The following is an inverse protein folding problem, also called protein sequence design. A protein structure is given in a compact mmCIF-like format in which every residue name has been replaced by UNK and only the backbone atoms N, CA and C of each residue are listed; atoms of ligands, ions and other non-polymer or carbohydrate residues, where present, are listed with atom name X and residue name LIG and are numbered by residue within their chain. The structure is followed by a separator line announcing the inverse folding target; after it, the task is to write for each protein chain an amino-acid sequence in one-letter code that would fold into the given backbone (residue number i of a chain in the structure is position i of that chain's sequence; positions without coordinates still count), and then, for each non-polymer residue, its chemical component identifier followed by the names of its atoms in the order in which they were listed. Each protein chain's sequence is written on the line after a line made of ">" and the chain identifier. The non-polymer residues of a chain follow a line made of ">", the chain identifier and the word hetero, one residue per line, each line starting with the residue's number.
data_IF_010901002420
#
_entry.id   IF_010901002420
#
_cell.length_a   1.000
_cell.length_b   1.000
_cell.length_c   1.000
_cell.angle_alpha   90.00
_cell.angle_beta   90.00
_cell.angle_gamma   90.00
#
_symmetry.space_group_name_H-M   'P 1'
#
loop_
_entity.id
_entity.type
_entity.pdbx_description
1 polymer ?
#
# COMPACT_ATOMS: atom_id res chain seq x y z
N UNK A 1 26.23 62.14 94.02
CA UNK A 1 27.16 63.02 94.55
C UNK A 1 27.72 62.58 93.34
N UNK A 2 28.56 63.33 92.32
CA UNK A 2 29.32 62.87 91.62
C UNK A 2 29.48 61.83 90.39
N UNK A 3 28.62 62.90 89.43
CA UNK A 3 29.49 62.69 87.59
C UNK A 3 30.52 62.29 87.56
N UNK A 4 30.96 61.18 86.61
CA UNK A 4 32.23 61.47 85.86
C UNK A 4 32.51 60.87 84.26
N UNK A 5 32.14 61.78 83.26
CA UNK A 5 32.21 61.72 82.19
C UNK A 5 33.85 61.64 81.49
N UNK A 6 34.08 60.74 80.54
CA UNK A 6 35.18 60.52 79.27
C UNK A 6 35.00 59.10 78.68
N UNK A 7 35.22 59.02 77.94
CA UNK A 7 35.44 59.70 75.90
C UNK A 7 35.07 59.14 75.26
N UNK A 8 35.00 59.36 74.12
CA UNK A 8 35.09 58.70 73.03
C UNK A 8 36.32 58.08 72.61
N UNK A 9 35.95 57.13 71.55
CA UNK A 9 36.60 56.49 70.40
C UNK A 9 35.79 55.05 70.48
N UNK A 10 35.58 55.04 68.60
CA UNK A 10 35.89 55.53 67.89
C UNK A 10 36.12 53.68 66.81
N UNK A 11 34.98 53.52 66.61
CA UNK A 11 35.06 52.22 65.54
C UNK A 11 33.40 52.09 64.57
N UNK A 12 33.88 53.01 63.29
CA UNK A 12 32.94 52.64 62.52
C UNK A 12 33.18 51.38 61.28
N UNK A 13 32.22 50.38 61.53
CA UNK A 13 31.90 49.55 61.19
C UNK A 13 31.48 49.60 59.25
N UNK A 14 32.21 49.63 57.91
CA UNK A 14 31.79 49.80 57.42
C UNK A 14 30.10 48.81 57.01
N UNK A 15 29.26 50.00 56.81
CA UNK A 15 28.38 49.25 55.77
C UNK A 15 28.67 49.14 54.16
N UNK A 16 29.27 47.90 53.93
CA UNK A 16 29.63 47.97 52.47
C UNK A 16 29.46 46.48 52.39
N UNK A 17 28.16 46.11 51.10
CA UNK A 17 28.13 45.39 50.04
C UNK A 17 27.48 44.10 50.60
N UNK A 18 26.42 44.17 50.66
CA UNK A 18 25.35 43.32 50.71
C UNK A 18 24.16 43.89 49.72
N UNK A 19 24.32 44.21 48.20
CA UNK A 19 23.38 44.42 47.63
C UNK A 19 24.05 44.54 46.06
N UNK A 20 24.90 43.24 45.52
CA UNK A 20 24.77 42.56 43.94
C UNK A 20 25.29 41.36 43.96
N UNK A 21 24.54 40.31 44.92
CA UNK A 21 24.50 39.02 44.57
C UNK A 21 23.73 38.11 44.86
N UNK A 22 22.22 38.16 44.25
CA UNK A 22 21.10 37.69 43.79
C UNK A 22 20.48 38.13 42.74
N UNK A 23 21.16 38.01 41.70
CA UNK A 23 21.13 38.10 40.04
C UNK A 23 21.52 37.43 39.19
N UNK A 24 22.38 36.55 39.31
CA UNK A 24 23.40 35.77 38.84
C UNK A 24 23.01 34.07 38.48
N UNK A 25 21.50 33.72 39.28
CA UNK A 25 21.38 32.62 39.70
C UNK A 25 20.06 31.95 38.83
N UNK A 26 19.48 33.42 38.20
CA UNK A 26 18.43 32.88 36.91
C UNK A 26 19.13 32.86 35.53
N UNK A 27 20.56 32.19 35.30
CA UNK A 27 20.64 31.64 34.21
C UNK A 27 20.13 30.50 33.71
N UNK A 28 18.94 31.26 32.38
CA UNK A 28 18.43 30.41 32.01
C UNK A 28 19.13 29.33 31.38
N UNK A 29 19.07 28.10 31.87
CA UNK A 29 19.47 26.74 31.50
C UNK A 29 18.77 26.47 29.63
N UNK A 30 19.13 27.22 28.85
CA UNK A 30 18.42 26.86 27.59
C UNK A 30 18.86 25.40 26.96
N UNK A 31 18.60 24.19 27.60
CA UNK A 31 18.94 23.07 27.39
C UNK A 31 19.01 22.99 25.78
N UNK A 32 20.21 23.17 24.94
CA UNK A 32 20.15 23.20 23.74
C UNK A 32 19.76 22.26 23.16
N UNK A 33 20.06 20.74 23.78
CA UNK A 33 19.56 19.72 23.20
C UNK A 33 18.51 18.71 23.39
N UNK A 34 17.38 19.94 24.13
CA UNK A 34 16.19 19.64 24.03
C UNK A 34 15.39 20.53 22.59
N UNK A 35 16.08 22.00 22.42
CA UNK A 35 15.58 22.62 20.90
C UNK A 35 16.48 21.84 19.98
N UNK A 36 17.75 20.93 19.93
CA UNK A 36 17.97 20.53 18.60
C UNK A 36 17.60 19.25 18.46
N UNK A 37 16.77 18.32 19.67
CA UNK A 37 15.94 17.15 19.37
C UNK A 37 14.88 17.51 19.02
N UNK A 38 13.93 18.39 19.29
CA UNK A 38 12.76 18.86 18.93
C UNK A 38 13.29 19.18 17.19
N UNK A 39 13.89 20.05 17.05
CA UNK A 39 14.26 20.51 15.40
C UNK A 39 14.21 19.38 14.39
N UNK A 40 15.44 18.25 15.32
CA UNK A 40 15.59 17.06 14.79
C UNK A 40 14.31 15.88 14.07
N UNK A 41 13.51 16.04 14.71
CA UNK A 41 12.42 15.37 15.12
C UNK A 41 11.13 16.17 14.07
N UNK A 42 11.15 17.53 14.06
CA UNK A 42 10.60 18.22 12.89
C UNK A 42 11.21 18.08 11.98
N UNK A 43 12.49 18.15 11.67
CA UNK A 43 13.02 17.90 9.98
C UNK A 43 12.51 16.11 9.61
N UNK A 44 12.25 15.06 10.76
CA UNK A 44 12.31 13.84 10.43
C UNK A 44 10.73 13.54 10.30
N UNK A 45 10.26 14.31 10.56
CA UNK A 45 8.77 14.66 10.82
C UNK A 45 8.22 15.18 9.15
N UNK A 46 9.21 16.03 9.21
CA UNK A 46 9.07 16.56 7.23
C UNK A 46 8.91 15.25 6.13
N UNK A 47 10.14 14.37 6.41
CA UNK A 47 10.15 13.61 5.49
C UNK A 47 9.29 12.11 5.73
N UNK A 48 8.91 12.14 6.94
CA UNK A 48 7.87 10.96 7.15
C UNK A 48 6.56 11.32 6.53
N UNK A 49 6.25 12.82 6.21
CA UNK A 49 4.83 13.55 5.91
C UNK A 49 4.76 12.62 4.47
N UNK A 50 3.45 12.28 3.49
CA UNK A 50 3.33 11.50 2.78
C UNK A 50 3.64 12.36 1.32
N UNK A 51 4.35 12.48 0.39
CA UNK A 51 4.40 13.20 -0.50
C UNK A 51 3.06 14.07 -1.08
N UNK A 52 2.36 14.64 -1.68
CA UNK A 52 1.73 15.47 -2.24
C UNK A 52 1.01 14.31 -3.66
N UNK A 53 0.21 14.09 -3.66
CA UNK A 53 -0.36 13.13 -5.02
C UNK A 53 -0.42 14.08 -6.20
N UNK A 54 0.19 14.00 -7.00
CA UNK A 54 0.96 15.01 -8.41
C UNK A 54 -0.68 14.03 -9.22
N UNK A 55 -1.05 14.99 -10.21
CA UNK A 55 -2.33 14.49 -10.91
C UNK A 55 -0.83 15.27 -12.60
N UNK A 56 -0.73 14.52 -13.22
CA UNK A 56 -0.25 15.00 -14.25
C UNK A 56 -1.34 14.49 -15.66
N UNK A 57 -1.74 15.61 -16.03
CA UNK A 57 -2.46 15.88 -17.58
C UNK A 57 -2.11 15.46 -18.40
N UNK A 58 -3.18 15.62 -19.53
CA UNK A 58 -2.40 15.37 -20.77
C UNK A 58 -1.30 16.28 -21.37
N UNK A 59 -0.72 15.64 -22.20
CA UNK A 59 1.15 16.28 -22.50
C UNK A 59 0.70 16.95 -23.20
N UNK A 60 1.76 18.72 -22.96
CA UNK A 60 1.46 19.97 -23.54
C UNK A 60 1.29 20.34 -25.16
N UNK A 61 1.29 19.16 -25.85
CA UNK A 61 1.47 18.73 -27.54
C UNK A 61 -0.55 18.56 -27.47
N UNK A 62 -0.47 17.48 -26.77
CA UNK A 62 -2.34 17.29 -26.42
C UNK A 62 -3.10 18.30 -25.82
N UNK A 63 -2.70 18.68 -25.10
CA UNK A 63 -3.75 20.05 -24.96
C UNK A 63 -4.01 21.28 -26.03
N UNK A 64 -2.63 21.21 -26.63
CA UNK A 64 -2.71 22.62 -27.73
C UNK A 64 -3.96 22.45 -29.10
N UNK A 65 -4.20 21.28 -29.07
CA UNK A 65 -5.14 20.64 -30.02
C UNK A 65 -6.71 20.13 -29.67
N UNK A 66 -7.02 20.40 -28.58
CA UNK A 66 -8.25 19.73 -27.95
C UNK A 66 -8.81 20.93 -26.94
N UNK A 67 -9.91 21.35 -26.86
CA UNK A 67 -10.47 22.19 -25.67
C UNK A 67 -10.54 21.02 -24.67
N UNK A 68 -10.17 21.72 -23.10
CA UNK A 68 -10.63 20.88 -21.93
C UNK A 68 -12.10 19.70 -22.22
N UNK A 69 -12.40 18.69 -22.59
CA UNK A 69 -13.42 18.12 -22.27
C UNK A 69 -13.91 18.24 -20.93
N UNK A 70 -14.76 17.98 -20.31
CA UNK A 70 -15.24 17.74 -19.16
C UNK A 70 -15.06 16.43 -18.91
N UNK A 71 -14.67 16.42 -17.73
CA UNK A 71 -14.40 14.54 -16.99
C UNK A 71 -15.61 13.69 -17.30
N UNK A 72 -15.75 12.81 -17.13
CA UNK A 72 -16.85 12.03 -17.21
C UNK A 72 -16.97 11.26 -16.11
N UNK A 73 -18.32 11.60 -15.77
CA UNK A 73 -18.71 10.72 -14.31
C UNK A 73 -18.98 9.54 -14.43
N UNK A 74 -18.23 8.80 -13.71
CA UNK A 74 -18.00 7.57 -13.84
C UNK A 74 -18.94 7.15 -12.20
N UNK A 75 -20.18 6.47 -11.64
CA UNK A 75 -20.44 6.12 -10.49
C UNK A 75 -20.43 4.73 -9.85
N UNK A 76 -19.68 5.41 -8.63
CA UNK A 76 -19.23 4.01 -7.70
C UNK A 76 -20.41 3.86 -6.34
N UNK A 77 -20.72 2.73 -6.32
CA UNK A 77 -21.73 2.38 -4.90
C UNK A 77 -20.32 1.82 -4.19
N UNK A 78 -20.46 2.69 -2.62
CA UNK A 78 -19.59 1.90 -1.85
C UNK A 78 -20.49 1.13 -0.79
N UNK A 79 -19.44 -0.28 -0.51
CA UNK A 79 -20.03 -1.06 0.32
C UNK A 79 -19.50 -0.96 1.46
N UNK A 80 -19.94 -0.64 3.10
CA UNK A 80 -18.90 -0.49 4.09
C UNK A 80 -19.46 -1.32 4.93
N UNK A 81 -18.07 -2.50 5.78
CA UNK A 81 -18.92 -2.89 6.91
C UNK A 81 -18.70 -2.70 8.14
N UNK A 82 -19.52 -3.47 9.17
CA UNK A 82 -19.30 -3.07 10.23
C UNK A 82 -18.03 -2.95 10.96
N UNK A 83 -16.84 -3.74 10.51
CA UNK A 83 -15.38 -3.56 10.83
C UNK A 83 -14.94 -2.12 10.78
N UNK A 84 -15.26 -1.94 9.19
CA UNK A 84 -14.41 -0.57 8.99
C UNK A 84 -15.31 0.29 9.36
N UNK A 85 -16.75 0.98 9.88
CA UNK A 85 -17.26 1.92 10.63
C UNK A 85 -16.60 1.72 12.02
N UNK A 86 -16.06 0.66 12.62
CA UNK A 86 -15.26 0.70 13.63
C UNK A 86 -14.30 1.78 14.12
N UNK A 87 -13.27 1.92 13.16
CA UNK A 87 -12.04 2.28 12.62
C UNK A 87 -12.09 3.54 12.41
N UNK A 88 -13.09 3.95 11.29
CA UNK A 88 -13.63 5.48 10.87
C UNK A 88 -14.51 6.08 11.22
N UNK A 89 -14.03 6.96 12.01
CA UNK A 89 -15.03 7.97 12.45
C UNK A 89 -15.37 8.64 11.73
N UNK A 90 -17.04 8.65 11.41
CA UNK A 90 -17.73 9.36 10.60
C UNK A 90 -17.47 9.31 9.23
N UNK A 91 -18.06 7.66 8.82
CA UNK A 91 -18.02 7.22 7.69
C UNK A 91 -18.47 8.00 6.45
N UNK A 92 -19.78 9.08 6.69
CA UNK A 92 -19.75 9.64 5.49
C UNK A 92 -19.13 10.79 5.22
N UNK A 93 -18.36 11.35 6.09
CA UNK A 93 -17.55 12.26 5.93
C UNK A 93 -16.14 11.86 5.04
N UNK A 94 -15.34 11.11 5.77
CA UNK A 94 -14.18 9.98 5.11
C UNK A 94 -14.72 9.88 3.82
N UNK A 95 -15.78 9.19 3.62
CA UNK A 95 -15.81 8.75 2.28
C UNK A 95 -15.72 10.09 1.43
N UNK A 96 -16.95 11.33 1.47
CA UNK A 96 -16.44 12.43 0.86
C UNK A 96 -14.91 13.10 0.65
N UNK A 97 -14.30 13.02 1.51
CA UNK A 97 -13.27 13.33 1.82
C UNK A 97 -12.01 12.53 0.55
N UNK A 98 -12.17 10.89 0.75
CA UNK A 98 -11.84 9.92 0.23
C UNK A 98 -11.78 10.57 -2.01
N UNK A 99 -13.02 10.83 -1.86
CA UNK A 99 -13.90 10.44 -3.46
C UNK A 99 -13.32 11.69 -3.62
N UNK A 100 -12.98 12.72 -3.32
CA UNK A 100 -12.40 14.12 -3.47
C UNK A 100 -11.07 13.73 -3.72
N UNK A 101 -10.35 13.29 -3.29
CA UNK A 101 -8.72 13.12 -3.14
C UNK A 101 -8.59 12.14 -4.36
N UNK A 102 -9.44 11.34 -4.32
CA UNK A 102 -9.33 10.49 -5.79
C UNK A 102 -9.78 11.36 -6.98
N UNK A 103 -10.23 12.14 -7.33
CA UNK A 103 -10.84 12.76 -8.77
C UNK A 103 -9.96 14.16 -8.38
N UNK A 104 -9.33 14.32 -7.85
CA UNK A 104 -7.74 14.96 -7.70
C UNK A 104 -6.71 14.56 -8.74
N UNK A 105 -6.84 12.97 -8.96
CA UNK A 105 -6.28 12.65 -9.43
C UNK A 105 -6.84 11.58 -10.93
N UNK A 106 -8.04 11.17 -10.77
CA UNK A 106 -8.43 10.41 -11.94
C UNK A 106 -8.94 11.57 -12.97
N UNK A 107 -9.43 12.98 -12.50
CA UNK A 107 -9.98 13.54 -13.52
C UNK A 107 -8.72 14.06 -14.37
N UNK A 108 -7.59 14.85 -14.05
CA UNK A 108 -6.68 15.32 -15.21
C UNK A 108 -5.98 13.91 -15.53
N UNK A 109 -5.60 12.96 -14.66
CA UNK A 109 -5.17 11.69 -15.60
C UNK A 109 -5.79 11.07 -16.10
N UNK A 110 -7.29 10.33 -16.03
CA UNK A 110 -7.81 9.32 -16.86
C UNK A 110 -9.09 10.21 -17.47
N UNK A 111 -9.49 11.94 -17.04
CA UNK A 111 -10.42 12.40 -17.76
C UNK A 111 -11.99 11.75 -17.13
N UNK A 112 -11.28 11.31 -15.81
CA UNK A 112 -13.31 10.41 -15.54
C UNK A 112 -13.46 11.42 -13.70
N UNK A 113 -14.75 11.74 -13.44
CA UNK A 113 -14.75 12.01 -12.54
C UNK A 113 -15.63 10.70 -11.53
N UNK A 114 -15.44 10.61 -10.35
CA UNK A 114 -15.79 9.68 -9.41
C UNK A 114 -16.90 9.77 -8.77
N UNK A 115 -18.40 9.54 -9.14
CA UNK A 115 -19.70 10.10 -8.12
C UNK A 115 -19.84 8.95 -7.13
N UNK A 116 -19.60 9.23 -5.80
CA UNK A 116 -20.40 8.46 -4.90
C UNK A 116 -21.69 8.31 -5.11
N UNK A 117 -22.22 7.24 -5.48
CA UNK A 117 -24.04 6.78 -5.25
C UNK A 117 -24.79 6.84 -4.16
N UNK A 118 -23.88 6.04 -3.37
CA UNK A 118 -24.52 5.61 -2.37
C UNK A 118 -23.33 5.01 -1.32
N UNK A 119 -23.13 5.36 -0.22
CA UNK A 119 -23.09 4.29 1.06
C UNK A 119 -23.64 3.42 1.37
N UNK A 120 -23.57 1.84 1.57
CA UNK A 120 -24.43 0.79 1.74
C UNK A 120 -24.18 0.08 3.00
N UNK A 121 -24.45 -0.55 4.42
CA UNK A 121 -23.84 -1.51 4.67
C UNK A 121 -23.58 -2.70 4.06
N UNK A 122 -23.00 -3.36 4.33
CA UNK A 122 -21.95 -4.95 3.82
C UNK A 122 -21.76 -5.94 5.17
N UNK A 123 -22.44 -6.98 5.03
CA UNK A 123 -21.93 -8.40 6.04
C UNK A 123 -20.50 -8.50 5.61
N UNK A 124 -19.82 -8.58 5.23
CA UNK A 124 -18.68 -8.51 5.10
C UNK A 124 -18.15 -8.97 6.67
N UNK A 125 -17.05 -10.23 6.83
CA UNK A 125 -16.06 -10.81 8.10
C UNK A 125 -15.32 -9.83 8.68
N UNK A 126 -15.16 -9.80 9.55
CA UNK A 126 -14.17 -8.73 10.50
C UNK A 126 -12.60 -8.71 9.98
N UNK A 127 -12.53 -10.17 9.51
CA UNK A 127 -10.98 -10.36 9.46
C UNK A 127 -11.11 -10.90 7.85
N UNK A 128 -11.61 -10.40 7.15
CA UNK A 128 -11.67 -11.17 5.95
C UNK A 128 -10.76 -11.00 4.99
N UNK A 129 -9.88 -12.09 4.68
CA UNK A 129 -8.90 -11.84 3.52
C UNK A 129 -9.78 -11.00 1.98
N UNK A 130 -8.51 -10.08 1.58
CA UNK A 130 -9.39 -9.48 0.71
C UNK A 130 -9.68 -10.14 -0.28
N UNK A 131 -9.05 -11.49 -1.10
CA UNK A 131 -9.71 -12.36 -1.88
C UNK A 131 -10.95 -12.74 -1.80
N UNK A 132 -11.32 -13.52 -0.10
CA UNK A 132 -12.45 -13.49 -0.19
C UNK A 132 -13.40 -12.71 -0.21
N UNK A 133 -13.20 -11.52 0.52
CA UNK A 133 -13.61 -10.32 0.62
C UNK A 133 -14.15 -9.46 -1.01
N UNK A 134 -13.49 -9.45 -1.81
CA UNK A 134 -13.59 -9.10 -3.18
C UNK A 134 -14.32 -10.50 -3.47
N UNK A 135 -14.57 -11.55 -3.68
CA UNK A 135 -15.77 -12.34 -4.50
C UNK A 135 -17.19 -12.32 -3.80
N UNK A 136 -16.88 -12.50 -2.37
CA UNK A 136 -18.41 -12.18 -1.78
C UNK A 136 -18.82 -10.55 -1.98
N UNK A 137 -18.04 -9.63 -2.35
CA UNK A 137 -18.73 -8.61 -3.01
C UNK A 137 -19.07 -8.48 -4.56
N UNK A 138 -18.30 -9.49 -5.34
CA UNK A 138 -18.72 -9.56 -6.83
C UNK A 138 -20.08 -10.60 -6.26
N UNK A 139 -20.48 -11.10 -5.87
CA UNK A 139 -21.78 -12.11 -5.62
C UNK A 139 -22.73 -11.22 -5.12
N UNK A 140 -22.54 -10.17 -4.02
CA UNK A 140 -23.82 -9.83 -3.33
C UNK A 140 -23.78 -8.82 -3.99
N UNK A 141 -22.65 -7.64 -4.66
CA UNK A 141 -23.10 -6.54 -5.49
C UNK A 141 -22.97 -6.76 -6.79
N UNK A 142 -23.79 -7.57 -7.72
CA UNK A 142 -22.79 -7.51 -9.16
C UNK A 142 -23.07 -6.15 -9.62
N UNK A 143 -23.46 -4.73 -9.37
CA UNK A 143 -23.25 -3.21 -9.64
C UNK A 143 -23.75 -3.46 -11.04
N UNK A 144 -24.95 -3.70 -11.55
CA UNK A 144 -25.59 -3.62 -12.87
C UNK A 144 -25.59 -1.60 -13.06
N UNK A 145 -26.08 -1.37 -12.14
CA UNK A 145 -26.35 0.16 -12.84
C UNK A 145 -25.30 1.07 -12.27
N UNK A 146 -24.49 0.41 -12.07
CA UNK A 146 -22.91 1.75 -11.15
C UNK A 146 -21.76 1.03 -12.33
N UNK A 147 -20.63 1.88 -12.70
CA UNK A 147 -19.54 1.59 -12.90
C UNK A 147 -18.53 1.06 -12.28
N UNK A 148 -18.29 1.20 -10.78
CA UNK A 148 -17.86 0.77 -9.79
C UNK A 148 -18.62 0.07 -8.61
N UNK A 149 -17.90 -0.78 -7.94
CA UNK A 149 -18.37 -1.24 -6.22
C UNK A 149 -17.30 -1.65 -5.53
N UNK A 150 -16.99 -0.31 -4.93
CA UNK A 150 -16.44 -0.44 -3.91
C UNK A 150 -16.41 -1.35 -2.40
N UNK A 151 -15.67 -2.14 -1.94
CA UNK A 151 -16.38 -2.78 -0.87
C UNK A 151 -15.08 -1.99 0.14
N UNK A 152 -15.75 -1.67 1.87
CA UNK A 152 -14.37 -1.08 2.56
C UNK A 152 -14.44 -1.89 3.84
N UNK A 153 -13.21 -2.83 4.31
CA UNK A 153 -13.21 -3.83 4.79
C UNK A 153 -12.48 -3.23 6.52
N UNK A 154 -12.83 -4.26 7.45
CA UNK A 154 -11.54 -3.63 8.17
C UNK A 154 -10.23 -3.10 8.54
N UNK A 155 -9.60 -2.53 9.34
CA UNK A 155 -7.70 -2.33 9.27
C UNK A 155 -7.21 -3.70 9.83
N UNK A 156 -5.53 -4.04 8.94
CA UNK A 156 -4.81 -5.46 9.82
C UNK A 156 -4.80 -4.68 11.15
N UNK A 157 -4.49 -5.98 11.89
CA UNK A 157 -3.95 -5.46 13.74
C UNK A 157 -2.54 -5.26 13.47
N UNK A 158 -2.20 -5.53 12.29
CA UNK A 158 -0.43 -5.15 12.05
C UNK A 158 0.17 -4.21 10.78
N UNK A 159 0.88 -3.68 11.12
CA UNK A 159 1.56 -3.15 9.60
C UNK A 159 1.63 -3.45 8.35
N UNK A 160 1.27 -3.28 7.31
CA UNK A 160 2.17 -3.69 6.26
C UNK A 160 2.49 -2.69 5.23
N UNK A 161 3.28 -3.01 3.85
CA UNK A 161 3.17 -2.28 2.95
C UNK A 161 2.81 -2.90 1.61
N UNK A 162 2.03 -4.22 1.81
CA UNK A 162 1.62 -4.84 0.83
C UNK A 162 0.99 -4.37 0.38
N UNK A 163 -0.09 -4.34 -1.07
CA UNK A 163 -1.03 -3.83 -1.02
C UNK A 163 -2.51 -5.15 -1.70
N UNK A 164 -1.69 -5.77 -2.26
CA UNK A 164 -2.54 -6.90 -1.74
C UNK A 164 -3.15 -7.51 -0.49
N UNK A 165 -2.53 -7.00 0.31
CA UNK A 165 -3.39 -7.25 2.01
C UNK A 165 -4.20 -5.67 2.47
N UNK A 166 -3.89 -4.83 1.81
CA UNK A 166 -4.89 -3.60 2.34
C UNK A 166 -5.83 -2.99 1.40
N UNK A 167 -5.57 -3.72 0.37
CA UNK A 167 -6.35 -3.20 -1.11
C UNK A 167 -6.44 -4.91 -2.28
N UNK A 168 -7.36 -4.83 -2.69
CA UNK A 168 -7.94 -5.88 -4.19
C UNK A 168 -8.82 -5.13 -5.17
N UNK A 169 -8.32 -5.48 -6.25
CA UNK A 169 -9.38 -5.08 -7.63
C UNK A 169 -9.12 -5.97 -8.04
N UNK A 170 -10.09 -6.46 -8.54
CA UNK A 170 -10.72 -7.48 -9.69
C UNK A 170 -10.14 -7.26 -11.24
N UNK A 171 -8.93 -7.65 -12.01
CA UNK A 171 -8.28 -7.41 -12.79
C UNK A 171 -9.54 -7.14 -14.08
N UNK A 172 -9.46 -6.15 -14.16
CA UNK A 172 -10.39 -5.45 -15.79
C UNK A 172 -11.90 -5.97 -15.05
N UNK A 173 -12.23 -5.56 -14.49
CA UNK A 173 -13.53 -5.88 -13.58
C UNK A 173 -14.16 -4.61 -13.16
N UNK A 174 -15.20 -4.47 -12.26
CA UNK A 174 -15.75 -3.23 -11.53
C UNK A 174 -15.41 -3.46 -10.19
N UNK A 175 -15.30 -4.35 -9.63
CA UNK A 175 -14.85 -4.40 -8.35
C UNK A 175 -14.00 -4.22 -7.17
N UNK A 176 -13.47 -3.78 -6.14
CA UNK A 176 -12.52 -3.45 -5.53
C UNK A 176 -13.50 -3.23 -4.31
N UNK A 177 -11.65 -3.93 -3.36
CA UNK A 177 -12.25 -4.33 -1.49
C UNK A 177 -10.86 -3.29 -1.30
N UNK A 178 -11.22 -2.20 -0.54
CA UNK A 178 -10.22 -1.73 0.52
C UNK A 178 -10.02 -1.72 2.11
N UNK A 179 -9.23 -1.63 2.83
CA UNK A 179 -9.14 -1.74 4.03
C UNK A 179 -9.08 -0.30 4.57
N UNK A 180 -9.53 -0.20 5.96
CA UNK A 180 -9.55 1.12 6.53
C UNK A 180 -7.70 1.28 6.71
N UNK A 181 -7.38 2.73 6.39
CA UNK A 181 -6.29 3.11 6.14
C UNK A 181 -5.63 3.43 7.65
N UNK A 182 -6.21 3.63 8.51
CA UNK A 182 -5.20 3.29 10.39
C UNK A 182 -5.03 2.04 11.03
N UNK A 183 -4.18 1.96 11.55
CA UNK A 183 -4.02 0.91 12.67
C UNK A 183 -3.77 1.33 14.06
N UNK A 184 -3.48 0.83 14.88
CA UNK A 184 -2.77 1.03 16.17
C UNK A 184 -1.16 0.90 15.81
N UNK A 185 -0.84 -0.08 15.23
CA UNK A 185 0.68 -0.20 15.11
C UNK A 185 1.03 1.39 14.70
N UNK A 186 0.29 1.97 13.14
CA UNK A 186 0.73 2.81 12.85
C UNK A 186 0.69 4.30 13.61
N UNK A 187 -0.24 4.52 14.26
CA UNK A 187 -0.54 5.00 15.77
C UNK A 187 0.62 5.34 16.95
N UNK A 188 0.94 3.91 17.50
CA UNK A 188 2.37 4.09 18.40
C UNK A 188 3.38 4.12 17.80
N UNK A 189 3.76 3.57 16.26
CA UNK A 189 4.57 4.08 15.28
C UNK A 189 5.04 5.75 15.58
N UNK A 190 4.14 6.26 15.30
CA UNK A 190 4.16 7.92 15.46
C UNK A 190 4.52 8.98 16.58
N UNK A 191 3.60 7.88 17.66
CA UNK A 191 3.66 8.34 19.09
C UNK A 191 5.02 7.96 19.88
N UNK A 192 5.64 7.07 19.41
CA UNK A 192 7.17 6.65 19.75
C UNK A 192 8.33 7.38 19.01
N UNK A 193 8.40 7.84 18.07
CA UNK A 193 9.09 8.78 16.75
C UNK A 193 9.15 10.34 17.07
N UNK A 194 7.50 10.32 17.54
CA UNK A 194 7.72 12.06 17.52
C UNK A 194 7.35 12.32 18.75
N UNK A 195 8.08 12.11 20.18
CA UNK A 195 7.36 12.58 21.25
C UNK A 195 7.98 14.01 21.52
N UNK A 196 8.96 14.65 20.34
CA UNK A 196 9.34 16.30 20.95
C UNK A 196 8.20 16.63 20.24
N UNK A 197 7.26 16.31 19.11
CA UNK A 197 6.05 17.01 18.69
C UNK A 197 4.95 17.36 19.57
N UNK A 198 4.33 18.53 19.32
CA UNK A 198 3.47 18.63 20.22
C UNK A 198 2.15 17.66 19.90
N UNK A 199 1.19 17.42 20.67
CA UNK A 199 -0.28 16.56 20.35
C UNK A 199 -1.15 17.26 19.06
N UNK A 200 -0.98 18.28 18.48
CA UNK A 200 -1.83 18.77 17.34
C UNK A 200 -0.68 18.38 16.28
N UNK A 201 0.38 18.71 16.27
CA UNK A 201 1.68 18.28 15.45
C UNK A 201 1.57 16.89 14.65
N UNK A 202 1.31 15.65 15.88
CA UNK A 202 1.48 14.21 15.59
C UNK A 202 0.08 14.20 15.27
N UNK A 203 -1.01 14.66 15.78
CA UNK A 203 -2.51 14.22 15.26
C UNK A 203 -2.70 14.16 13.58
N UNK A 204 -1.85 15.70 13.34
CA UNK A 204 -1.91 16.14 11.59
C UNK A 204 -1.01 14.89 11.05
N UNK A 205 0.39 14.78 11.36
CA UNK A 205 1.11 13.62 10.54
C UNK A 205 0.61 12.29 10.73
N UNK A 206 -0.37 11.84 11.79
CA UNK A 206 -1.49 10.83 11.38
C UNK A 206 -2.34 10.82 11.02
N UNK A 207 -2.85 12.04 10.28
CA UNK A 207 -4.14 12.46 9.65
C UNK A 207 -3.47 12.21 8.24
N UNK A 208 -2.47 13.10 7.61
CA UNK A 208 -2.02 12.97 6.53
C UNK A 208 -1.43 11.80 6.20
N UNK A 209 -0.91 10.89 6.73
CA UNK A 209 -0.53 9.21 6.78
C UNK A 209 -1.77 8.87 6.18
N UNK A 210 -2.68 9.07 7.12
CA UNK A 210 -3.98 7.75 6.59
C UNK A 210 -4.59 8.27 5.56
N UNK A 211 -5.40 9.33 5.28
CA UNK A 211 -5.35 10.17 4.38
C UNK A 211 -4.88 9.97 2.95
N UNK A 212 -3.55 10.46 2.87
CA UNK A 212 -2.44 9.89 1.22
C UNK A 212 -2.52 7.96 1.65
N UNK A 213 -2.65 7.58 2.47
CA UNK A 213 -2.58 5.86 2.11
C UNK A 213 -4.06 5.28 1.67
N UNK A 214 -5.12 6.00 2.13
CA UNK A 214 -6.46 5.64 1.65
C UNK A 214 -6.73 5.61 0.45
N UNK A 215 -6.46 7.65 0.26
CA UNK A 215 -6.09 7.76 -1.58
C UNK A 215 -5.36 7.03 -2.73
N UNK A 216 -4.30 6.62 -2.19
CA UNK A 216 -3.13 5.55 -3.01
C UNK A 216 -4.09 4.04 -3.02
N UNK A 217 -4.23 3.67 -2.11
CA UNK A 217 -4.65 2.15 -2.00
C UNK A 217 -6.35 2.55 -2.62
N UNK A 218 -6.60 2.90 -2.93
CA UNK A 218 -7.86 3.14 -3.38
C UNK A 218 -7.82 3.60 -5.01
N UNK A 219 -6.83 4.52 -5.52
CA UNK A 219 -6.71 4.48 -6.80
C UNK A 219 -5.54 3.66 -7.15
N UNK A 220 -5.16 2.58 -6.92
CA UNK A 220 -3.83 1.41 -6.60
C UNK A 220 -5.25 0.38 -7.34
N UNK A 221 -6.06 0.28 -6.30
CA UNK A 221 -7.06 -1.12 -6.80
C UNK A 221 -7.95 -0.62 -8.08
N UNK A 222 -8.17 0.34 -8.07
CA UNK A 222 -9.11 0.96 -9.07
C UNK A 222 -8.42 0.92 -10.68
N UNK A 223 -6.64 1.18 -10.62
CA UNK A 223 -5.78 0.58 -11.75
C UNK A 223 -5.87 -0.56 -11.96
N UNK A 224 -6.34 -1.77 -11.09
CA UNK A 224 -6.64 -3.02 -11.14
C UNK A 224 -7.44 -3.35 -12.23
N UNK A 225 -8.92 -2.69 -11.50
CA UNK A 225 -10.21 -2.67 -12.18
C UNK A 225 -9.73 -2.30 -13.67
N UNK A 226 -8.63 -1.35 -13.72
CA UNK A 226 -8.75 -0.84 -15.82
C UNK A 226 -7.90 -1.37 -15.97
N UNK A 227 -7.33 -2.62 -15.67
CA UNK A 227 -6.50 -3.05 -16.82
C UNK A 227 -4.92 -3.13 -15.90
N UNK A 228 -4.76 -1.97 -15.29
CA UNK A 228 -3.25 -2.18 -15.23
C UNK A 228 -2.75 -3.14 -14.09
N UNK A 229 -1.61 -3.35 -13.92
CA UNK A 229 -0.62 -4.31 -13.34
C UNK A 229 0.66 -3.47 -12.99
N UNK A 230 1.05 -3.59 -12.07
CA UNK A 230 2.40 -3.16 -11.44
C UNK A 230 3.29 -2.34 -12.28
N UNK A 231 3.88 -1.42 -11.83
CA UNK A 231 4.95 -0.37 -12.28
C UNK A 231 6.01 -0.87 -11.56
N UNK A 232 7.02 -0.31 -11.75
CA UNK A 232 8.36 -0.80 -11.20
C UNK A 232 8.76 1.05 -11.03
N UNK A 233 8.42 1.91 -11.21
CA UNK A 233 8.79 2.98 -11.01
C UNK A 233 8.45 3.32 -9.44
N UNK A 234 9.15 3.16 -8.50
CA UNK A 234 9.32 3.26 -6.83
C UNK A 234 7.79 4.51 -6.54
N UNK A 235 7.69 5.73 -7.16
CA UNK A 235 7.01 6.90 -6.88
C UNK A 235 5.40 6.82 -7.34
N UNK A 236 5.42 5.58 -8.32
CA UNK A 236 4.03 5.25 -9.21
C UNK A 236 2.54 4.57 -8.14
N UNK A 237 1.67 5.26 -8.38
CA UNK A 237 0.51 4.77 -8.01
C UNK A 237 0.61 3.21 -7.97
N UNK A 238 0.93 2.49 -9.03
CA UNK A 238 0.55 1.19 -9.45
C UNK A 238 2.05 0.20 -9.06
N UNK A 239 2.76 1.13 -7.81
CA UNK A 239 3.95 0.27 -7.35
C UNK A 239 3.42 -0.70 -6.57
N UNK A 240 4.23 -2.05 -6.67
CA UNK A 240 3.29 -3.72 -5.86
C UNK A 240 3.41 -2.93 -4.22
N UNK A 241 4.51 -2.24 -3.91
CA UNK A 241 4.04 -1.95 -2.03
C UNK A 241 3.61 -0.17 -1.82
N UNK A 242 2.60 0.01 -1.24
CA UNK A 242 2.33 1.05 -0.63
C UNK A 242 3.90 1.57 0.24
N UNK A 243 4.21 2.85 -0.40
CA UNK A 243 4.74 3.77 0.32
C UNK A 243 4.72 5.08 0.19
N UNK A 244 5.28 6.10 1.18
CA UNK A 244 4.76 7.55 1.53
C UNK A 244 4.86 8.20 0.55
N UNK A 245 6.11 7.94 -0.90
CA UNK A 245 6.52 8.44 -1.91
C UNK A 245 5.59 8.65 -2.97
N UNK A 246 5.04 7.34 -3.23
CA UNK A 246 3.76 7.58 -4.16
C UNK A 246 2.99 8.95 -4.12
N UNK A 247 3.35 9.38 -5.42
CA UNK A 247 2.29 10.85 -5.88
C UNK A 247 2.04 10.42 -7.43
N UNK A 248 1.57 9.44 -8.46
CA UNK A 248 1.14 10.08 -9.61
C UNK A 248 1.21 8.52 -10.25
N UNK A 249 0.24 7.96 -11.49
CA UNK A 249 0.15 6.90 -12.32
C UNK A 249 1.70 7.24 -13.28
N UNK A 250 2.31 6.28 -13.22
CA UNK A 250 3.32 5.80 -14.31
C UNK A 250 2.31 6.28 -16.45
N UNK A 251 3.04 6.85 -16.91
CA UNK A 251 2.44 7.60 -18.36
C UNK A 251 1.77 5.83 -19.20
N UNK A 252 2.62 4.84 -19.00
CA UNK A 252 2.01 3.08 -19.72
C UNK A 252 0.73 3.13 -18.84
N UNK A 253 0.73 3.38 -17.73
CA UNK A 253 0.09 2.97 -16.84
C UNK A 253 -1.69 4.09 -16.72
N UNK A 254 -1.41 5.04 -17.23
CA UNK A 254 -2.30 5.85 -17.51
C UNK A 254 -3.09 6.13 -19.18
N UNK A 255 -1.78 5.34 -19.82
CA UNK A 255 -2.16 5.09 -21.26
C UNK A 255 -3.37 3.98 -21.54
N UNK A 256 -2.98 3.11 -20.82
CA UNK A 256 -3.92 1.74 -20.60
C UNK A 256 -4.94 2.01 -19.94
N UNK A 257 -5.12 2.51 -18.59
CA UNK A 257 -6.65 2.72 -18.04
C UNK A 257 -7.24 3.44 -19.15
N UNK A 258 -7.18 4.69 -19.73
CA UNK A 258 -7.72 5.57 -20.97
C UNK A 258 -8.00 4.77 -21.90
N UNK A 259 -7.70 3.42 -22.35
CA UNK A 259 -8.11 2.67 -22.89
C UNK A 259 -9.13 1.43 -23.02
N UNK A 260 -8.43 1.47 -21.61
CA UNK A 260 -9.74 0.12 -20.84
C UNK A 260 -11.03 1.30 -20.64
N UNK A 261 -10.87 2.35 -20.23
CA UNK A 261 -12.39 3.03 -20.11
C UNK A 261 -12.84 4.03 -21.11
N UNK A 262 -11.98 3.90 -22.41
CA UNK A 262 -13.04 4.48 -23.46
C UNK A 262 -13.88 2.98 -24.33
N UNK A 263 -12.95 1.84 -24.37
CA UNK A 263 -13.43 0.49 -24.60
C UNK A 263 -14.77 0.36 -23.65
N UNK A 264 -14.74 0.22 -22.27
CA UNK A 264 -15.77 0.02 -22.07
C UNK A 264 -17.00 0.65 -22.58
N UNK A 265 -16.96 2.16 -22.39
CA UNK A 265 -17.51 3.25 -23.08
C UNK A 265 -18.59 3.04 -23.46
N UNK A 266 -17.41 1.89 -25.11
CA UNK A 266 -17.79 1.72 -26.08
C UNK A 266 -18.97 0.15 -26.23
N UNK A 267 -19.08 -0.08 -24.87
CA UNK A 267 -19.49 -1.57 -24.55
C UNK A 267 -19.04 -2.68 -25.28
N UNK A 268 -17.64 -2.44 -25.21
CA UNK A 268 -17.07 -3.72 -25.08
C UNK A 268 -16.66 -4.82 -23.95
N UNK A 269 -17.29 -6.25 -24.01
CA UNK A 269 -17.26 -7.21 -22.97
C UNK A 269 -16.12 -6.86 -22.34
N UNK A 270 -15.79 -7.28 -21.19
CA UNK A 270 -14.46 -7.66 -20.58
C UNK A 270 -13.60 -8.74 -21.05
N UNK A 271 -13.68 -9.36 -21.66
CA UNK A 271 -13.10 -10.23 -22.69
C UNK A 271 -12.46 -9.56 -23.85
N UNK A 272 -12.96 -8.74 -24.29
CA UNK A 272 -12.21 -7.87 -25.38
C UNK A 272 -11.45 -6.67 -24.41
N UNK A 273 -12.09 -6.00 -23.84
CA UNK A 273 -11.19 -5.20 -22.45
C UNK A 273 -9.78 -6.15 -22.41
N UNK A 274 -9.95 -6.88 -21.70
CA UNK A 274 -8.77 -8.38 -21.40
C UNK A 274 -8.07 -8.12 -22.21
N UNK A 275 -8.19 -8.89 -23.56
CA UNK A 275 -7.69 -9.02 -24.93
C UNK A 275 -7.07 -7.19 -25.48
N UNK A 276 -7.64 -6.34 -25.01
CA UNK A 276 -6.84 -5.56 -25.71
C UNK A 276 -5.74 -4.86 -24.27
N UNK A 277 -5.81 -4.50 -23.42
CA UNK A 277 -4.74 -4.75 -22.42
C UNK A 277 -3.27 -6.02 -22.81
N UNK A 278 -3.89 -7.30 -22.82
CA UNK A 278 -2.49 -8.15 -23.46
C UNK A 278 -2.41 -7.60 -24.76
N UNK A 279 -2.78 -6.71 -25.28
CA UNK A 279 -2.17 -6.70 -27.09
C UNK A 279 -1.43 -5.51 -26.17
N UNK A 280 -1.78 -4.56 -25.28
CA UNK A 280 -1.28 -3.38 -25.10
C UNK A 280 0.23 -3.63 -24.39
N UNK A 281 0.60 -4.66 -23.94
CA UNK A 281 1.16 -5.55 -22.42
C UNK A 281 2.26 -6.23 -23.37
N UNK A 282 1.77 -6.34 -24.58
CA UNK A 282 2.90 -6.95 -25.81
C UNK A 282 3.67 -5.80 -26.01
N UNK A 283 3.27 -4.99 -26.38
CA UNK A 283 3.92 -4.01 -26.84
C UNK A 283 4.98 -2.73 -26.26
N UNK A 284 3.97 -2.12 -24.76
CA UNK A 284 4.77 -1.40 -23.75
C UNK A 284 5.95 -2.11 -24.03
N UNK A 285 6.87 -0.66 -23.14
CA UNK A 285 8.19 -0.68 -22.55
C UNK A 285 8.22 -1.87 -21.59
N UNK A 286 8.73 -2.72 -21.84
CA UNK A 286 9.32 -4.31 -20.81
C UNK A 286 9.71 -3.74 -19.16
N UNK A 287 10.32 -2.49 -19.71
CA UNK A 287 10.85 -2.11 -18.00
C UNK A 287 9.82 -1.19 -17.35
N UNK A 288 8.47 -0.96 -17.82
CA UNK A 288 7.82 0.24 -17.04
C UNK A 288 6.72 -0.97 -16.26
N UNK A 289 6.64 -2.11 -16.58
CA UNK A 289 6.03 -3.01 -15.81
C UNK A 289 6.89 -4.37 -14.89
N UNK A 290 6.05 -4.73 -14.18
CA UNK A 290 6.55 -6.05 -13.01
C UNK A 290 6.96 -7.35 -13.88
N UNK A 291 7.82 -7.69 -14.68
CA UNK A 291 7.61 -8.96 -15.23
C UNK A 291 7.32 -10.10 -15.22
N UNK A 292 6.89 -10.45 -13.66
CA UNK A 292 6.42 -11.72 -13.08
C UNK A 292 4.94 -11.21 -13.30
N UNK A 293 4.31 -10.02 -12.99
CA UNK A 293 2.89 -9.61 -13.16
C UNK A 293 2.74 -9.26 -14.63
N UNK A 294 3.33 -9.34 -15.69
CA UNK A 294 3.05 -8.91 -17.07
C UNK A 294 3.06 -9.91 -17.20
N UNK A 295 3.85 -10.98 -17.51
CA UNK A 295 4.19 -12.71 -17.31
C UNK A 295 2.97 -13.48 -17.25
N UNK A 296 2.78 -13.34 -15.70
CA UNK A 296 1.45 -13.79 -15.77
C UNK A 296 0.27 -13.25 -15.90
N UNK A 297 -0.08 -12.02 -16.36
CA UNK A 297 -1.62 -11.44 -16.98
C UNK A 297 -1.09 -12.05 -18.13
N UNK A 298 -0.35 -11.80 -19.51
CA UNK A 298 -0.35 -12.55 -20.42
C UNK A 298 -0.27 -14.15 -20.67
N UNK A 299 -0.13 -14.68 -20.01
CA UNK A 299 -0.21 -16.69 -19.67
C UNK A 299 -1.80 -16.74 -19.36
N UNK A 300 -2.43 -15.93 -18.50
CA UNK A 300 -3.79 -16.29 -18.22
C UNK A 300 -4.38 -15.75 -19.38
N UNK A 301 -4.27 -14.66 -19.81
CA UNK A 301 -4.90 -13.91 -21.07
C UNK A 301 -4.57 -15.23 -22.52
N UNK A 302 -3.31 -15.69 -22.83
CA UNK A 302 -3.36 -16.72 -23.91
C UNK A 302 -4.09 -18.15 -23.68
N UNK A 303 -4.33 -18.42 -22.24
CA UNK A 303 -4.93 -19.77 -21.78
C UNK A 303 -6.70 -19.28 -21.86
N UNK A 304 -7.29 -17.96 -22.23
CA UNK A 304 -8.06 -17.96 -21.89
C UNK A 304 -8.67 -17.66 -23.33
N UNK A 305 -8.20 -17.20 -24.38
CA UNK A 305 -8.16 -17.40 -25.87
C UNK A 305 -8.27 -18.79 -26.18
N UNK A 306 -7.25 -19.75 -25.94
CA UNK A 306 -7.28 -20.89 -26.29
C UNK A 306 -8.73 -21.75 -25.89
N UNK A 307 -9.17 -21.59 -24.74
CA UNK A 307 -10.16 -22.44 -23.96
C UNK A 307 -11.23 -21.83 -24.64
N UNK A 308 -11.65 -20.48 -25.35
CA UNK A 308 -12.76 -20.42 -25.86
C UNK A 308 -12.56 -20.42 -27.78
N UNK A 309 -11.94 -21.24 -28.66
CA UNK A 309 -11.52 -21.59 -29.56
C UNK A 309 -12.69 -22.57 -29.83
N UNK A 310 -14.07 -22.30 -31.04
CA UNK A 310 -14.62 -23.82 -30.75
C UNK A 310 -13.84 -25.00 -30.89
N UNK A 311 -13.83 -26.11 -30.27
CA UNK A 311 -13.21 -27.17 -30.60
C UNK A 311 -13.99 -27.84 -31.37
N UNK A 312 -13.87 -28.39 -32.71
CA UNK A 312 -14.13 -28.96 -33.41
C UNK A 312 -14.15 -30.53 -32.81
N UNK A 313 -15.18 -31.12 -31.96
CA UNK A 313 -15.24 -32.05 -31.07
C UNK A 313 -14.73 -33.48 -31.41
N UNK A 314 -13.23 -33.51 -31.03
CA UNK A 314 -13.01 -34.58 -31.20
C UNK A 314 -13.03 -35.39 -29.96
N UNK A 315 -13.01 -36.61 -29.91
CA UNK A 315 -14.07 -37.33 -28.23
C UNK A 315 -13.09 -37.04 -27.07
N UNK A 316 -13.68 -37.24 -26.62
CA UNK A 316 -12.43 -36.82 -25.31
C UNK A 316 -12.00 -37.99 -24.66
N UNK A 317 -10.59 -37.85 -24.91
CA UNK A 317 -9.64 -38.03 -24.08
C UNK A 317 -9.35 -37.39 -23.27
N UNK A 318 -8.89 -37.98 -21.84
CA UNK A 318 -8.66 -37.37 -20.43
C UNK A 318 -7.94 -36.23 -20.81
N UNK A 319 -8.49 -35.09 -20.09
CA UNK A 319 -7.40 -34.02 -19.23
C UNK A 319 -6.41 -34.45 -19.07
N UNK A 320 -5.58 -33.63 -19.39
CA UNK A 320 -3.97 -33.42 -19.15
C UNK A 320 -3.94 -32.88 -17.67
N UNK A 321 -3.57 -33.36 -16.14
CA UNK A 321 -3.27 -32.70 -15.39
C UNK A 321 -2.62 -31.13 -15.08
N UNK A 322 -2.88 -30.25 -14.81
CA UNK A 322 -2.15 -28.68 -14.80
C UNK A 322 -1.16 -28.88 -14.81
N UNK A 323 -0.62 -28.11 -15.33
CA UNK A 323 0.66 -27.94 -16.21
C UNK A 323 1.85 -27.56 -14.61
N UNK A 324 2.74 -28.87 -14.29
CA UNK A 324 3.29 -28.71 -12.60
C UNK A 324 4.17 -27.69 -12.76
N UNK A 325 4.13 -27.16 -11.63
CA UNK A 325 5.68 -25.89 -11.27
C UNK A 325 6.78 -26.66 -11.61
N UNK A 326 6.96 -25.55 -13.15
CA UNK A 326 8.57 -26.17 -13.27
C UNK A 326 9.84 -25.73 -12.42
N UNK A 327 10.58 -26.93 -11.92
CA UNK A 327 11.02 -26.62 -10.62
C UNK A 327 12.54 -27.40 -11.00
N UNK A 328 13.43 -26.56 -11.86
CA UNK A 328 14.70 -26.92 -12.85
C UNK A 328 16.04 -27.60 -11.88
N UNK A 329 16.27 -28.77 -11.63
CA UNK A 329 16.79 -29.07 -10.58
C UNK A 329 16.37 -29.73 -9.32
N UNK A 330 14.96 -29.99 -9.22
CA UNK A 330 14.75 -30.24 -7.98
C UNK A 330 14.79 -32.16 -8.53
N UNK A 331 15.05 -33.59 -7.39
CA UNK A 331 14.91 -34.83 -7.54
C UNK A 331 13.13 -35.07 -7.84
N UNK A 332 13.00 -35.62 -8.97
CA UNK A 332 10.90 -36.24 -8.42
C UNK A 332 10.36 -36.01 -7.31
N UNK A 333 11.75 -36.57 -6.14
CA UNK A 333 10.64 -36.46 -4.74
C UNK A 333 10.98 -35.50 -3.93
N UNK A 334 11.36 -34.58 -4.29
CA UNK A 334 12.05 -33.22 -3.31
C UNK A 334 10.76 -32.52 -4.47
N UNK A 335 10.52 -32.36 -5.69
CA UNK A 335 9.51 -31.62 -6.38
C UNK A 335 8.08 -31.90 -5.30
N UNK A 336 7.85 -33.24 -5.49
CA UNK A 336 6.76 -33.93 -4.78
C UNK A 336 6.60 -32.91 -3.33
N UNK A 337 7.86 -32.73 -2.33
CA UNK A 337 7.18 -31.71 -1.07
C UNK A 337 7.10 -30.55 -1.86
N UNK A 338 8.01 -30.23 -2.55
CA UNK A 338 7.85 -28.71 -2.75
C UNK A 338 6.89 -28.03 -3.21
N UNK A 339 5.56 -29.16 -4.02
CA UNK A 339 4.24 -28.76 -4.32
C UNK A 339 3.42 -29.27 -3.52
N UNK A 340 3.51 -30.28 -2.48
CA UNK A 340 2.62 -30.41 -0.99
C UNK A 340 2.93 -28.89 -0.14
N UNK A 341 4.12 -28.44 -0.41
CA UNK A 341 4.49 -27.07 0.56
C UNK A 341 3.67 -25.95 0.07
N UNK A 342 3.58 -26.05 -1.27
CA UNK A 342 3.34 -24.83 -1.91
C UNK A 342 1.71 -25.03 -1.38
N UNK A 343 1.21 -26.26 -2.07
CA UNK A 343 -0.55 -26.52 -1.61
C UNK A 343 -0.62 -26.31 0.16
N UNK A 344 -0.04 -26.77 1.12
CA UNK A 344 0.02 -26.10 2.29
C UNK A 344 0.01 -24.84 2.60
N UNK A 345 0.29 -24.01 2.15
CA UNK A 345 1.28 -22.59 1.77
C UNK A 345 -0.11 -21.79 1.66
N UNK A 346 -0.87 -22.34 -0.01
CA UNK A 346 -2.25 -21.60 -0.30
C UNK A 346 -3.19 -21.78 0.71
N UNK A 347 -3.52 -23.08 1.62
CA UNK A 347 -4.12 -23.56 2.21
C UNK A 347 -3.89 -22.84 3.87
N UNK A 348 -3.15 -21.39 3.57
CA UNK A 348 -2.66 -20.81 5.22
C UNK A 348 -2.31 -22.22 6.16
N UNK A 349 -1.77 -23.35 6.00
CA UNK A 349 -1.17 -24.29 6.99
C UNK A 349 0.41 -23.92 6.86
N UNK A 350 0.60 -22.65 7.38
CA UNK A 350 2.28 -22.17 7.96
C UNK A 350 3.10 -23.25 8.17
N UNK A 351 2.76 -24.02 9.33
CA UNK A 351 3.75 -24.78 10.41
C UNK A 351 3.72 -26.07 9.17
N UNK A 352 2.46 -26.92 8.99
CA UNK A 352 3.05 -27.92 7.81
C UNK A 352 3.39 -27.49 6.84
N UNK A 353 3.03 -26.13 5.99
CA UNK A 353 4.24 -25.77 4.88
C UNK A 353 5.75 -25.83 4.90
N UNK A 354 5.81 -25.35 6.37
CA UNK A 354 7.21 -24.98 6.46
C UNK A 354 7.65 -26.35 7.26
N UNK A 355 7.42 -27.04 7.74
CA UNK A 355 8.25 -28.71 8.20
C UNK A 355 8.28 -29.78 7.06
N UNK A 356 7.25 -29.15 5.57
CA UNK A 356 7.58 -29.93 4.81
C UNK A 356 8.71 -29.27 3.56
N UNK A 357 8.57 -28.43 3.46
CA UNK A 357 9.68 -27.74 3.39
C UNK A 357 11.21 -27.48 3.45
N UNK A 358 11.26 -27.36 4.61
CA UNK A 358 12.38 -27.09 5.52
C UNK A 358 13.54 -27.90 4.69
N UNK A 359 13.19 -29.73 4.78
CA UNK A 359 14.72 -30.49 4.15
C UNK A 359 15.24 -29.68 2.91
N UNK A 360 14.73 -28.51 2.02
CA UNK A 360 14.57 -28.59 0.83
C UNK A 360 15.19 -26.90 0.68
N UNK A 361 15.32 -26.15 1.87
CA UNK A 361 15.92 -25.11 1.87
C UNK A 361 17.59 -25.30 1.84
N UNK A 362 17.73 -26.05 2.34
CA UNK A 362 19.13 -26.03 2.54
C UNK A 362 19.45 -27.19 1.39
N UNK A 363 19.11 -28.51 0.81
CA UNK A 363 19.32 -29.25 -0.22
C UNK A 363 19.48 -28.15 -1.20
N UNK A 364 18.96 -27.67 -1.54
CA UNK A 364 18.81 -26.42 -3.09
C UNK A 364 18.85 -25.13 -2.70
N UNK A 365 19.75 -24.35 -1.79
CA UNK A 365 20.20 -23.54 -1.76
C UNK A 365 20.37 -22.55 -3.05
N UNK A 366 20.23 -22.78 -4.24
CA UNK A 366 20.74 -22.29 -5.22
C UNK A 366 19.56 -22.35 -6.18
N UNK A 367 18.20 -22.68 -5.96
CA UNK A 367 17.09 -23.18 -6.62
C UNK A 367 16.13 -21.34 -5.68
N UNK A 368 16.00 -20.67 -7.60
CA UNK A 368 15.43 -19.25 -6.88
C UNK A 368 13.75 -19.66 -6.39
N UNK A 369 13.19 -20.72 -7.25
CA UNK A 369 11.86 -21.05 -6.23
C UNK A 369 11.90 -21.79 -4.68
N UNK A 370 12.80 -23.10 -4.82
CA UNK A 370 12.54 -22.59 -3.05
C UNK A 370 13.02 -21.73 -2.09
N UNK A 371 13.72 -21.07 -2.82
CA UNK A 371 14.28 -19.69 -1.72
C UNK A 371 12.93 -18.53 -1.46
N UNK A 372 11.92 -18.57 -2.88
CA UNK A 372 11.07 -17.83 -2.82
C UNK A 372 10.07 -18.67 -1.69
N UNK A 373 9.38 -19.81 -2.38
CA UNK A 373 9.09 -20.61 -1.25
C UNK A 373 9.43 -20.59 0.08
N UNK A 374 10.75 -20.09 0.95
CA UNK A 374 10.75 -20.20 2.20
C UNK A 374 10.42 -18.89 2.33
N UNK A 375 11.08 -17.79 1.70
CA UNK A 375 11.09 -16.24 2.00
C UNK A 375 9.35 -16.31 2.57
N UNK A 376 8.55 -16.73 1.49
CA UNK A 376 6.75 -16.71 1.68
C UNK A 376 6.29 -17.11 2.90
N UNK A 377 6.76 -18.47 3.33
CA UNK A 377 6.49 -18.78 4.52
C UNK A 377 7.11 -18.59 5.59
N UNK A 378 8.42 -17.78 5.73
CA UNK A 378 8.48 -16.81 7.04
C UNK A 378 8.02 -15.61 6.64
N UNK A 379 7.90 -15.00 6.03
CA UNK A 379 7.31 -13.23 6.13
C UNK A 379 5.82 -13.70 6.82
N UNK A 380 5.22 -14.53 6.36
CA UNK A 380 3.90 -14.76 6.66
C UNK A 380 3.43 -15.57 8.38
N UNK A 381 4.73 -16.08 8.94
CA UNK A 381 4.78 -17.57 9.74
C UNK A 381 5.85 -16.43 11.42
N UNK A 382 6.43 -15.66 11.03
CA UNK A 382 7.49 -15.48 11.44
C UNK A 382 7.59 -14.29 12.01
N UNK A 383 8.30 -13.79 13.06
CA UNK A 383 8.68 -11.87 13.56
C UNK A 383 9.77 -11.54 12.35
N UNK A 384 9.36 -10.06 12.03
CA UNK A 384 10.26 -9.94 10.49
C UNK A 384 11.90 -10.27 10.86
N UNK A 385 12.60 -10.08 12.25
CA UNK A 385 14.04 -9.97 12.00
C UNK A 385 14.20 -11.42 11.81
N UNK A 386 13.12 -12.68 11.90
CA UNK A 386 14.02 -13.98 11.32
C UNK A 386 13.12 -13.65 10.25
N UNK A 387 12.05 -13.55 9.62
CA UNK A 387 11.41 -13.80 8.42
C UNK A 387 12.66 -13.07 7.38
N UNK A 388 13.68 -11.70 7.70
CA UNK A 388 14.52 -11.23 6.98
C UNK A 388 16.19 -12.40 6.80
N UNK A 389 15.89 -12.59 7.85
CA UNK A 389 17.36 -14.40 8.04
C UNK A 389 16.65 -15.22 7.22
N UNK A 390 15.71 -15.60 6.84
CA UNK A 390 15.27 -16.63 5.83
C UNK A 390 15.16 -15.96 4.32
N UNK A 391 14.75 -14.78 4.20
CA UNK A 391 14.88 -14.55 2.87
C UNK A 391 15.97 -14.25 2.14
N UNK A 392 17.68 -13.92 3.50
CA UNK A 392 18.51 -13.71 3.03
C UNK A 392 19.07 -14.09 1.52
N UNK A 393 18.79 -15.39 1.38
CA UNK A 393 19.33 -16.65 0.30
C UNK A 393 18.61 -16.18 -1.00
N UNK A 394 17.37 -15.65 -0.86
CA UNK A 394 16.57 -15.39 -2.34
C UNK A 394 16.83 -13.96 -2.56
N UNK A 395 17.29 -13.16 -1.66
CA UNK A 395 18.00 -11.72 -1.97
C UNK A 395 19.40 -11.62 -2.80
N UNK A 396 19.82 -12.65 -2.21
CA UNK A 396 21.02 -12.88 -2.87
C UNK A 396 21.11 -13.18 -4.35
N UNK A 397 20.26 -14.20 -4.76
CA UNK A 397 20.36 -15.27 -6.26
C UNK A 397 18.98 -13.96 -6.75
N UNK A 398 18.25 -13.13 -6.63
CA UNK A 398 17.93 -11.83 -7.43
C UNK A 398 18.72 -10.91 -7.49
N UNK A 399 19.49 -10.73 -7.19
CA UNK A 399 20.50 -10.06 -7.04
C UNK A 399 21.84 -10.10 -8.06
N UNK A 400 22.25 -11.37 -8.45
CA UNK A 400 22.94 -12.19 -9.04
C UNK A 400 24.24 -11.94 -8.60
N UNK A 401 24.04 -12.16 -7.58
CA UNK A 401 25.57 -11.86 -6.36
C UNK A 401 25.93 -13.28 -5.66
N UNK A 402 25.06 -14.06 -6.23
CA UNK A 402 25.36 -15.65 -5.46
C UNK A 402 26.41 -16.44 -6.02
N UNK A 403 26.89 -16.37 -6.93
CA UNK A 403 28.54 -16.74 -7.20
C UNK A 403 29.10 -17.17 -6.57
#
# INVERSE_FOLDING_TARGET
>A
MHMRVRSLFGSIIPVGIIAAFALASAGCMYDSSRTIAKQTQQHNAAHYTPATLQAEGPAPEERASTPPSRPKTMRVRALVSKAFTAHVIDTPKYMRDLFDDANKMTEPSLGIHLELEATRPWDAAPDEDTAKAITSLETSEPGKDVDFVAGFIGALPRMTQSFHEIGRGAVVGKHLVVRAPGSAETHDAVERSFNQLTDDERRKLRKDIARHRAAVVFLHELGHTLGCIHETEPTSIMVPEYNRRVTTFGPEARTLMRATLEKRRNGASDDEVLKAVGDFLRTAPPAAFVADDRNRLLSDIDARATAQQPRTQVQTEAAPAPAALETPGLSPADREKFLQANEAYSKAEMVRAWNTAKPLFEAYRNSFEVQDLRCKIATNSMPFDMARRECDRLMKLATGKAR
#
